data_IF_696551958141
#
_entry.id   IF_696551958141
#
_cell.length_a   1.000
_cell.length_b   1.000
_cell.length_c   1.000
_cell.angle_alpha   90.00
_cell.angle_beta   90.00
_cell.angle_gamma   90.00
#
_symmetry.space_group_name_H-M   'P 1'
#
loop_
_entity.id
_entity.type
_entity.pdbx_description
1 polymer ?
#
# COMPACT_ATOMS: atom_id res chain seq x y z
N UNK A 1 18.68 -8.55 -15.14
CA UNK A 1 18.53 -8.47 -13.06
C UNK A 1 17.00 -7.39 -13.01
N UNK A 2 17.42 -6.08 -13.73
CA UNK A 2 16.47 -5.09 -13.43
C UNK A 2 14.95 -5.54 -13.69
N UNK A 3 14.30 -5.79 -14.84
CA UNK A 3 13.29 -6.56 -15.00
C UNK A 3 12.40 -7.66 -14.01
N UNK A 4 13.85 -8.33 -13.75
CA UNK A 4 13.57 -9.86 -12.66
C UNK A 4 12.88 -8.91 -11.44
N UNK A 5 13.36 -7.97 -10.79
CA UNK A 5 13.33 -7.12 -9.85
C UNK A 5 11.76 -6.83 -9.82
N UNK A 6 11.83 -5.71 -11.01
CA UNK A 6 10.18 -5.51 -11.33
C UNK A 6 9.21 -6.54 -11.51
N UNK A 7 9.34 -7.27 -12.20
CA UNK A 7 8.22 -8.70 -12.08
C UNK A 7 7.73 -8.94 -10.47
N UNK A 8 8.68 -9.20 -10.04
CA UNK A 8 8.73 -9.89 -8.99
C UNK A 8 8.11 -8.93 -7.95
N UNK A 9 8.21 -7.28 -7.96
CA UNK A 9 7.71 -6.50 -7.05
C UNK A 9 6.35 -6.50 -7.74
N UNK A 10 5.93 -6.52 -8.81
CA UNK A 10 4.51 -6.17 -9.32
C UNK A 10 3.60 -7.09 -9.02
N UNK A 11 4.15 -8.63 -9.32
CA UNK A 11 3.40 -9.90 -9.26
C UNK A 11 2.77 -10.15 -7.44
N UNK A 12 4.05 -9.16 -6.99
CA UNK A 12 3.71 -9.80 -5.35
C UNK A 12 2.62 -8.43 -4.37
N UNK A 13 2.94 -7.27 -5.59
CA UNK A 13 2.11 -6.14 -5.22
C UNK A 13 -0.11 -6.43 -5.33
N UNK A 14 -0.19 -6.98 -6.38
CA UNK A 14 -1.30 -7.56 -6.51
C UNK A 14 -2.03 -8.03 -5.53
N UNK A 15 -1.63 -9.23 -5.04
CA UNK A 15 -1.87 -10.31 -4.27
C UNK A 15 -2.02 -10.13 -2.60
N UNK A 16 -0.96 -8.94 -2.59
CA UNK A 16 -1.04 -7.86 -1.06
C UNK A 16 -1.95 -7.32 -1.45
N UNK A 17 -2.02 -6.59 -1.90
CA UNK A 17 -3.25 -5.51 -1.85
C UNK A 17 -4.96 -5.92 -1.88
N UNK A 18 -5.03 -6.99 -2.57
CA UNK A 18 -6.15 -7.74 -2.92
C UNK A 18 -6.76 -8.14 -1.15
N UNK A 19 -5.53 -9.41 -0.85
CA UNK A 19 -5.62 -9.69 0.71
C UNK A 19 -5.99 -8.95 1.70
N UNK A 20 -5.34 -7.80 1.58
CA UNK A 20 -5.57 -6.29 2.54
C UNK A 20 -6.89 -5.81 2.55
N UNK A 21 -7.42 -5.51 0.99
CA UNK A 21 -8.65 -5.12 0.86
C UNK A 21 -9.63 -6.34 1.61
N UNK A 22 -9.23 -7.76 1.42
CA UNK A 22 -10.15 -8.53 1.92
C UNK A 22 -10.21 -8.81 3.70
N UNK A 23 -9.63 -8.11 3.94
CA UNK A 23 -9.16 -8.36 5.57
C UNK A 23 -10.03 -7.14 6.36
N UNK A 24 -10.06 -6.01 5.47
CA UNK A 24 -10.51 -4.60 5.79
C UNK A 24 -11.53 -4.10 5.67
N UNK A 25 -12.19 -4.74 4.62
CA UNK A 25 -13.58 -4.57 3.85
C UNK A 25 -14.28 -5.26 3.79
N UNK A 26 -15.47 -5.12 3.85
CA UNK A 26 -16.99 -6.25 3.58
C UNK A 26 -17.25 -6.22 1.99
N UNK A 27 -17.96 -7.46 2.16
CA UNK A 27 -18.35 -8.15 0.60
C UNK A 27 -18.91 -6.84 0.04
N UNK A 28 -19.55 -6.44 0.38
CA UNK A 28 -20.39 -5.09 -0.12
C UNK A 28 -20.10 -4.14 -0.43
N UNK A 29 -18.48 -3.53 -0.18
CA UNK A 29 -17.79 -2.67 -0.17
C UNK A 29 -16.62 -2.79 -1.58
N UNK A 30 -16.37 -4.29 -1.67
CA UNK A 30 -14.62 -4.81 -2.10
C UNK A 30 -15.03 -4.60 -3.76
N UNK A 31 -16.19 -4.33 -4.45
CA UNK A 31 -16.75 -3.87 -5.74
C UNK A 31 -16.32 -2.45 -5.56
N UNK A 32 -16.72 -1.59 -4.94
CA UNK A 32 -16.31 0.12 -4.98
C UNK A 32 -14.93 0.11 -4.63
N UNK A 33 -13.89 -0.56 -3.76
CA UNK A 33 -12.36 -0.53 -3.80
C UNK A 33 -11.90 -0.59 -5.06
N UNK A 34 -12.72 -2.04 -5.42
CA UNK A 34 -11.97 -2.53 -6.94
C UNK A 34 -11.83 -1.43 -8.06
N UNK A 35 -13.12 -1.23 -7.99
CA UNK A 35 -13.44 0.07 -8.98
C UNK A 35 -12.35 1.42 -9.33
N UNK A 36 -12.61 1.81 -7.91
CA UNK A 36 -11.79 2.80 -7.61
C UNK A 36 -10.41 2.71 -8.08
N UNK A 37 -9.62 1.09 -7.66
CA UNK A 37 -8.52 0.75 -8.15
C UNK A 37 -8.14 0.94 -9.73
N UNK A 38 -9.28 0.30 -10.44
CA UNK A 38 -9.45 0.20 -11.87
C UNK A 38 -9.23 1.79 -12.29
N UNK A 39 -10.06 2.61 -11.70
CA UNK A 39 -10.37 4.14 -12.55
C UNK A 39 -8.73 5.04 -11.94
N UNK A 40 -8.20 4.35 -10.95
CA UNK A 40 -6.69 5.18 -10.64
C UNK A 40 -5.87 4.46 -11.55
N UNK A 41 -5.86 3.19 -12.09
CA UNK A 41 -5.51 2.72 -13.31
C UNK A 41 -5.52 3.29 -14.42
N UNK A 42 -6.60 3.46 -14.84
CA UNK A 42 -6.87 4.04 -16.29
C UNK A 42 -6.31 5.57 -16.20
N UNK A 43 -6.78 6.32 -15.45
CA UNK A 43 -6.15 7.37 -15.09
C UNK A 43 -4.39 7.74 -15.47
N UNK A 44 -3.46 6.60 -15.12
CA UNK A 44 -2.56 6.48 -15.12
C UNK A 44 -1.86 6.65 -16.57
N UNK A 45 -2.65 5.51 -17.00
CA UNK A 45 -1.98 4.85 -17.84
C UNK A 45 -2.42 6.16 -19.59
N UNK A 46 -3.71 7.15 -18.92
CA UNK A 46 -3.89 8.18 -19.71
C UNK A 46 -2.32 9.76 -19.27
N UNK A 47 -2.31 9.81 -17.61
CA UNK A 47 -1.74 11.05 -17.16
C UNK A 47 -0.30 10.54 -17.72
N UNK A 48 0.05 9.34 -17.11
CA UNK A 48 1.46 9.19 -16.85
C UNK A 48 2.31 9.52 -18.59
N UNK A 49 1.91 9.09 -19.69
CA UNK A 49 2.62 9.28 -20.73
C UNK A 49 2.51 10.76 -20.90
N UNK A 50 1.34 11.75 -20.82
CA UNK A 50 1.32 13.15 -20.75
C UNK A 50 2.33 13.78 -19.84
N UNK A 51 2.33 12.79 -18.89
CA UNK A 51 3.51 13.83 -17.54
C UNK A 51 4.92 13.90 -18.20
N UNK A 52 5.23 12.29 -18.55
CA UNK A 52 6.26 11.78 -18.62
C UNK A 52 6.97 12.88 -20.02
N UNK A 53 6.05 12.44 -20.69
CA UNK A 53 6.39 13.78 -21.79
C UNK A 53 6.46 14.71 -22.22
N UNK A 54 5.98 15.56 -21.28
CA UNK A 54 6.17 17.17 -21.20
C UNK A 54 7.26 17.19 -20.36
N UNK A 55 7.67 16.46 -19.06
CA UNK A 55 8.62 16.85 -18.70
C UNK A 55 10.57 16.22 -19.75
N UNK A 56 9.82 15.16 -20.34
CA UNK A 56 10.94 14.73 -21.35
C UNK A 56 11.45 15.99 -22.45
N UNK A 57 10.42 16.77 -22.43
CA UNK A 57 10.43 17.88 -23.64
C UNK A 57 11.26 18.84 -22.93
N UNK A 58 10.69 19.37 -21.83
CA UNK A 58 11.18 20.39 -20.88
C UNK A 58 12.77 20.50 -20.49
N UNK A 59 13.10 18.90 -19.88
CA UNK A 59 13.99 18.80 -19.05
C UNK A 59 15.11 18.16 -19.41
N UNK A 60 14.56 17.09 -20.92
CA UNK A 60 15.28 16.11 -21.23
C UNK A 60 14.60 14.70 -20.76
N UNK A 61 15.76 14.03 -21.91
CA UNK A 61 15.72 12.25 -21.85
C UNK A 61 15.53 11.98 -20.32
N UNK A 62 16.63 12.20 -19.75
CA UNK A 62 17.26 11.29 -18.11
C UNK A 62 15.31 11.80 -16.89
N UNK A 63 14.84 12.88 -17.37
CA UNK A 63 14.00 13.58 -16.37
C UNK A 63 13.01 12.73 -16.09
N UNK A 64 12.01 11.79 -16.51
CA UNK A 64 10.78 11.28 -16.63
C UNK A 64 11.48 9.83 -15.61
N UNK A 65 12.54 9.30 -15.79
CA UNK A 65 13.02 8.40 -15.01
C UNK A 65 13.31 8.84 -13.52
N UNK A 66 13.77 9.68 -13.66
CA UNK A 66 14.46 10.63 -11.91
C UNK A 66 13.02 10.69 -11.68
N UNK A 67 11.68 11.41 -12.15
CA UNK A 67 10.64 11.79 -11.02
C UNK A 67 10.05 10.47 -11.12
N UNK A 68 10.06 8.97 -11.92
CA UNK A 68 9.61 7.96 -11.71
C UNK A 68 10.18 7.27 -10.10
N UNK A 69 12.05 7.54 -10.24
CA UNK A 69 12.31 7.11 -9.04
C UNK A 69 11.95 7.50 -8.14
N UNK A 70 11.59 9.36 -7.60
CA UNK A 70 11.50 10.33 -6.42
C UNK A 70 10.15 9.92 -6.08
N UNK A 71 9.02 9.48 -7.51
CA UNK A 71 7.81 8.68 -6.79
C UNK A 71 7.76 7.43 -6.05
N UNK A 72 8.00 7.19 -6.72
CA UNK A 72 8.49 5.32 -5.91
C UNK A 72 9.14 5.89 -4.13
N UNK A 73 10.40 6.62 -4.44
CA UNK A 73 10.65 6.64 -3.19
C UNK A 73 9.53 7.12 -1.81
N UNK A 74 9.22 8.17 -2.40
CA UNK A 74 8.12 8.85 -1.64
C UNK A 74 7.24 7.99 -1.43
N UNK A 75 6.30 7.43 -2.38
CA UNK A 75 5.21 5.98 -2.08
C UNK A 75 6.11 5.00 -0.79
N UNK A 76 7.19 4.50 -1.27
CA UNK A 76 7.74 3.62 0.14
C UNK A 76 8.04 4.55 1.70
N UNK A 77 8.44 5.30 1.51
CA UNK A 77 8.63 6.30 2.73
C UNK A 77 6.85 6.42 3.14
N UNK A 78 5.92 7.07 2.39
CA UNK A 78 4.43 7.00 3.11
C UNK A 78 4.06 5.81 3.85
N UNK A 79 4.19 4.70 2.68
CA UNK A 79 3.80 3.40 3.28
C UNK A 79 4.31 2.88 4.52
N UNK A 80 5.97 3.03 4.46
CA UNK A 80 6.81 2.66 5.70
C UNK A 80 6.28 3.27 7.08
N UNK A 81 6.05 4.77 6.93
CA UNK A 81 5.85 6.07 7.86
C UNK A 81 4.33 5.31 8.20
N UNK A 82 3.08 4.75 7.54
CA UNK A 82 1.98 4.40 8.35
C UNK A 82 1.84 2.93 8.62
N UNK A 83 3.10 2.45 8.29
CA UNK A 83 3.48 1.08 8.89
C UNK A 83 4.05 1.00 10.43
N UNK A 84 5.21 2.62 10.70
CA UNK A 84 5.22 2.58 11.87
C UNK A 84 4.25 2.94 12.98
N UNK A 85 3.14 3.68 12.72
CA UNK A 85 2.27 4.62 13.36
C UNK A 85 1.06 3.16 13.98
N UNK A 86 0.81 2.42 13.36
CA UNK A 86 0.02 0.91 12.88
C UNK A 86 0.92 -0.12 14.62
N UNK A 87 2.51 0.04 14.36
CA UNK A 87 3.01 -0.81 15.04
C UNK A 87 2.99 -0.15 16.72
N UNK A 88 3.10 1.13 16.76
CA UNK A 88 2.97 2.08 18.07
C UNK A 88 1.79 1.86 18.58
N UNK A 89 0.96 1.78 17.90
CA UNK A 89 -0.86 1.83 18.83
C UNK A 89 -1.30 0.85 19.34
N UNK A 90 -0.58 -0.75 18.95
CA UNK A 90 -1.30 -2.10 19.69
C UNK A 90 -0.29 -2.17 21.00
N UNK A 91 0.69 -2.62 21.09
CA UNK A 91 1.55 -3.07 22.15
C UNK A 91 1.03 -2.28 23.13
N UNK A 92 0.94 -1.39 23.49
CA UNK A 92 0.36 -0.63 24.51
C UNK A 92 -1.01 -1.32 25.28
N UNK A 93 -1.83 -1.21 24.32
CA UNK A 93 -3.30 -1.98 24.77
C UNK A 93 -3.55 -3.45 25.21
N UNK A 94 -2.11 -4.49 24.75
CA UNK A 94 -2.29 -5.39 24.95
C UNK A 94 -1.38 -5.51 26.09
N UNK A 95 -0.46 -4.98 26.51
CA UNK A 95 0.24 -4.75 27.44
C UNK A 95 -0.30 -3.88 28.88
N UNK A 96 -1.53 -3.02 28.63
CA UNK A 96 -2.28 -2.74 29.52
C UNK A 96 -3.51 -3.66 29.92
N UNK A 97 -3.98 -4.51 29.27
CA UNK A 97 -4.62 -5.78 29.67
C UNK A 97 -4.39 -6.57 31.00
N UNK A 98 -5.04 -6.08 32.38
CA UNK A 98 -4.38 -6.82 33.40
C UNK A 98 -4.59 -8.58 33.69
N UNK A 99 -3.59 -9.03 33.80
CA UNK A 99 -3.78 -10.83 34.12
C UNK A 99 -4.77 -10.93 34.79
N UNK A 100 -5.91 -10.74 34.90
CA UNK A 100 -6.98 -11.29 35.46
C UNK A 100 -7.21 -12.89 35.49
N UNK A 101 -6.68 -13.57 36.60
CA UNK A 101 -6.82 -14.64 36.47
C UNK A 101 -7.88 -15.65 36.30
N UNK A 102 -6.94 -17.15 35.92
CA UNK A 102 -7.80 -18.39 35.45
C UNK A 102 -8.50 -18.95 36.72
N UNK A 103 -9.54 -18.61 37.74
CA UNK A 103 -9.99 -19.45 39.20
C UNK A 103 -10.99 -19.03 39.29
N UNK A 104 -12.43 -19.18 38.40
CA UNK A 104 -13.56 -18.27 39.18
C UNK A 104 -14.66 -19.11 38.40
N UNK A 105 -14.47 -20.11 37.55
CA UNK A 105 -15.92 -20.93 36.84
C UNK A 105 -15.53 -22.56 36.95
N UNK A 106 -15.35 -23.07 38.42
CA UNK A 106 -15.43 -24.34 38.88
C UNK A 106 -15.75 -24.41 40.06
N UNK A 107 -17.11 -23.53 40.25
CA UNK A 107 -18.11 -23.47 41.58
C UNK A 107 -19.36 -22.77 41.43
N UNK A 108 -19.94 -23.12 40.33
CA UNK A 108 -21.73 -22.51 40.49
C UNK A 108 -22.41 -23.66 39.36
#
# INVERSE_FOLDING_TARGET
PALGVLAAGSGMATPSITSLISRRVTSEEQGAVLGGVQAFNSLTMVAGPIFAGTIFDLIGPTAPYVSGALLISAAGAVITNALRSQLAAPRDAALAAPALEPEQNLAH
#
